data_IF_742770148853
#
_entry.id   IF_742770148853
#
_cell.length_a   1.000
_cell.length_b   1.000
_cell.length_c   1.000
_cell.angle_alpha   90.00
_cell.angle_beta   90.00
_cell.angle_gamma   90.00
#
_symmetry.space_group_name_H-M   'P 1'
#
loop_
_entity.id
_entity.type
_entity.pdbx_description
1 polymer ?
#
# COMPACT_ATOMS: atom_id res chain seq x y z
N UNK A 1 -17.76 -18.21 1.56
CA UNK A 1 -16.71 -17.41 2.20
C UNK A 1 -14.92 -17.70 0.90
N UNK A 2 -15.61 -16.70 0.14
CA UNK A 2 -14.63 -17.27 -1.25
C UNK A 2 -13.59 -15.87 -1.32
N UNK A 3 -14.47 -14.78 -1.33
CA UNK A 3 -14.01 -13.92 -1.39
C UNK A 3 -12.73 -13.59 -0.18
N UNK A 4 -12.64 -13.59 1.12
CA UNK A 4 -11.69 -13.34 2.10
C UNK A 4 -10.70 -14.21 2.01
N UNK A 5 -10.81 -15.37 1.33
CA UNK A 5 -9.46 -16.36 1.15
C UNK A 5 -8.96 -15.86 -0.17
N UNK A 6 -9.44 -14.93 -1.22
CA UNK A 6 -8.81 -14.43 -2.43
C UNK A 6 -8.13 -13.09 -1.67
N UNK A 7 -8.83 -12.78 -0.96
CA UNK A 7 -8.09 -11.16 -0.49
C UNK A 7 -6.91 -11.93 0.17
N UNK A 8 -6.70 -12.59 1.17
CA UNK A 8 -5.81 -12.30 2.03
C UNK A 8 -4.44 -13.12 1.12
N UNK A 9 -4.63 -14.20 0.01
CA UNK A 9 -3.84 -14.77 -0.86
C UNK A 9 -3.04 -13.53 -1.66
N UNK A 10 -3.98 -12.32 -2.19
CA UNK A 10 -3.53 -11.42 -3.06
C UNK A 10 -2.41 -10.31 -2.28
N UNK A 11 -3.09 -10.12 -0.92
CA UNK A 11 -2.27 -9.51 0.07
C UNK A 11 -0.57 -10.33 0.33
N UNK A 12 -0.70 -11.44 0.69
CA UNK A 12 0.65 -12.04 0.45
C UNK A 12 1.21 -12.17 -0.40
N UNK A 13 0.88 -12.63 -1.35
CA UNK A 13 1.66 -12.72 -2.78
C UNK A 13 1.87 -10.86 -3.07
N UNK A 14 1.46 -10.33 -2.88
CA UNK A 14 1.69 -8.22 -2.80
C UNK A 14 2.76 -8.33 -2.11
N UNK A 15 2.98 -8.69 -0.96
CA UNK A 15 4.31 -8.26 0.21
C UNK A 15 5.25 -8.98 -0.43
N UNK A 16 5.04 -10.41 -0.84
CA UNK A 16 5.90 -11.03 -1.43
C UNK A 16 7.58 -10.14 -2.93
N UNK A 17 6.32 -9.90 -3.78
CA UNK A 17 7.16 -9.01 -4.76
C UNK A 17 7.99 -8.16 -4.08
N UNK A 18 6.93 -7.14 -2.62
CA UNK A 18 7.44 -5.92 -2.02
C UNK A 18 8.89 -6.54 -1.55
N UNK A 19 9.11 -7.57 -0.90
CA UNK A 19 10.14 -8.16 -0.06
C UNK A 19 11.24 -8.26 -1.16
N UNK A 20 10.77 -8.71 -2.66
CA UNK A 20 11.34 -9.41 -3.68
C UNK A 20 11.87 -7.59 -4.34
N UNK A 21 11.64 -6.47 -3.60
CA UNK A 21 12.33 -5.40 -4.54
C UNK A 21 11.07 -5.06 -6.00
N UNK A 22 9.82 -5.72 -6.07
CA UNK A 22 9.52 -5.93 -7.92
C UNK A 22 7.93 -5.05 -6.93
N UNK A 23 8.40 -3.65 -7.16
CA UNK A 23 7.23 -2.91 -7.04
C UNK A 23 6.20 -3.20 -7.78
N UNK A 24 6.74 -3.22 -9.02
CA UNK A 24 5.54 -3.21 -10.57
C UNK A 24 4.26 -4.18 -10.02
N UNK A 25 4.87 -5.61 -10.12
CA UNK A 25 3.76 -6.61 -9.84
C UNK A 25 3.33 -6.68 -8.26
N UNK A 26 3.92 -6.12 -7.23
CA UNK A 26 3.30 -5.96 -6.09
C UNK A 26 2.17 -4.69 -6.32
N UNK A 27 2.07 -3.50 -6.60
CA UNK A 27 1.37 -2.70 -6.99
C UNK A 27 0.31 -3.07 -7.97
N UNK A 28 0.35 -4.08 -8.83
CA UNK A 28 -0.54 -4.86 -9.23
C UNK A 28 -1.51 -5.79 -8.44
N UNK A 29 -0.76 -6.48 -7.79
CA UNK A 29 -1.59 -7.14 -6.95
C UNK A 29 -2.45 -7.11 -5.96
N UNK A 30 -2.07 -5.90 -5.51
CA UNK A 30 -2.43 -5.18 -4.59
C UNK A 30 -3.88 -4.15 -4.54
N UNK A 31 -3.62 -3.78 -5.86
CA UNK A 31 -4.96 -2.84 -6.69
C UNK A 31 -5.67 -3.95 -7.10
N UNK A 32 -5.19 -4.89 -7.31
CA UNK A 32 -6.86 -6.36 -7.22
C UNK A 32 -7.23 -6.25 -5.59
N UNK A 33 -6.48 -6.30 -4.57
CA UNK A 33 -7.02 -6.72 -3.53
C UNK A 33 -7.69 -5.39 -2.91
N UNK A 34 -7.59 -4.47 -3.53
CA UNK A 34 -8.28 -2.89 -3.43
C UNK A 34 -9.39 -3.17 -4.20
N UNK A 35 -9.67 -3.63 -5.11
CA UNK A 35 -10.99 -3.71 -5.52
C UNK A 35 -11.66 -4.84 -5.12
N UNK A 36 -10.99 -5.90 -4.31
CA UNK A 36 -11.60 -6.98 -3.60
C UNK A 36 -12.24 -5.84 -2.05
N UNK A 37 -11.56 -5.13 -1.65
CA UNK A 37 -11.96 -4.29 -0.16
C UNK A 37 -11.11 -2.89 -0.42
N UNK A 38 -11.94 -2.14 -1.02
CA UNK A 38 -11.74 -0.36 -1.03
C UNK A 38 -11.34 0.28 0.04
N UNK A 39 -11.75 -0.11 1.36
CA UNK A 39 -11.86 0.43 2.51
C UNK A 39 -10.37 -0.07 3.49
N UNK A 40 -9.59 -0.92 3.07
CA UNK A 40 -9.06 -1.58 3.79
C UNK A 40 -7.57 -1.26 4.05
N UNK A 41 -7.55 -0.71 5.41
CA UNK A 41 -6.18 0.32 5.47
C UNK A 41 -4.57 -0.22 5.23
N UNK A 42 -4.57 -1.86 5.61
CA UNK A 42 -3.73 -2.47 4.58
C UNK A 42 -3.13 -2.25 3.38
N UNK A 43 -4.26 -2.35 2.95
CA UNK A 43 -4.20 -2.34 1.26
C UNK A 43 -3.40 -0.91 0.74
N UNK A 44 -4.22 -0.24 1.65
CA UNK A 44 -3.68 1.39 1.05
C UNK A 44 -2.27 1.44 1.45
N UNK A 45 -2.01 1.28 2.64
CA UNK A 45 -0.69 0.95 2.87
C UNK A 45 0.48 0.04 2.51
N UNK A 46 0.28 -0.74 1.59
CA UNK A 46 0.77 -1.49 1.21
C UNK A 46 0.89 -1.09 -0.24
N UNK A 47 0.11 -0.59 -0.69
CA UNK A 47 0.18 0.35 -2.11
C UNK A 47 1.19 1.42 -1.85
N UNK A 48 1.27 2.17 -0.44
CA UNK A 48 2.17 2.85 -0.15
C UNK A 48 3.37 2.99 -0.17
N UNK A 49 3.52 1.25 0.32
CA UNK A 49 4.67 1.08 0.67
C UNK A 49 5.45 0.36 -1.00
N UNK A 50 4.82 0.15 -2.25
CA UNK A 50 4.71 -0.10 -3.67
C UNK A 50 5.16 1.33 -4.22
N UNK A 51 4.54 2.09 -4.08
CA UNK A 51 4.63 3.01 -4.89
C UNK A 51 6.12 4.16 -4.20
N UNK A 52 6.45 3.72 -3.14
CA UNK A 52 7.43 4.58 -2.16
C UNK A 52 8.93 3.69 -3.10
N UNK A 53 8.93 2.65 -2.93
CA UNK A 53 9.41 1.52 -3.68
C UNK A 53 9.87 1.76 -5.00
N UNK A 54 8.97 2.46 -5.82
CA UNK A 54 8.50 2.92 -7.32
C UNK A 54 8.98 4.34 -7.95
N UNK A 55 9.04 4.88 -6.67
CA UNK A 55 9.64 6.48 -6.58
C UNK A 55 8.09 7.70 -7.14
N UNK A 56 7.47 6.51 -6.90
CA UNK A 56 6.14 7.44 -7.28
C UNK A 56 5.17 8.48 -6.32
N UNK A 57 6.12 9.30 -5.88
CA UNK A 57 6.17 10.33 -4.88
C UNK A 57 4.38 10.58 -4.53
N UNK A 58 3.33 10.87 -5.33
CA UNK A 58 2.30 11.91 -5.44
C UNK A 58 1.36 10.28 -5.33
N UNK A 59 1.37 9.57 -5.06
CA UNK A 59 0.93 8.17 -5.04
C UNK A 59 0.79 7.61 -3.56
N UNK A 60 2.33 7.61 -3.28
CA UNK A 60 2.47 7.53 -1.82
C UNK A 60 1.74 8.84 -1.21
N UNK A 61 1.91 9.96 -1.02
CA UNK A 61 0.94 10.68 -0.12
C UNK A 61 -0.47 10.08 -0.06
N UNK A 62 -1.23 9.90 -1.54
CA UNK A 62 -2.48 9.74 -1.84
C UNK A 62 -2.80 8.66 -0.98
N UNK A 63 -2.58 7.59 -1.00
CA UNK A 63 -2.22 6.15 -0.45
C UNK A 63 -2.18 6.27 1.13
N UNK A 64 -1.75 6.95 1.43
CA UNK A 64 -1.35 7.49 3.16
C UNK A 64 -2.29 8.19 3.68
N UNK A 65 -2.96 8.93 2.87
CA UNK A 65 -4.01 10.14 3.29
C UNK A 65 -4.86 9.01 3.27
N UNK A 66 -5.35 8.24 2.36
CA UNK A 66 -6.95 6.86 2.94
C UNK A 66 -6.10 6.41 4.01
N UNK A 67 -5.17 5.86 3.83
CA UNK A 67 -5.24 5.31 5.87
C UNK A 67 -5.25 6.55 6.64
N UNK A 68 -4.50 7.11 7.21
CA UNK A 68 -5.32 8.54 7.82
C UNK A 68 -6.58 8.53 7.95
N UNK A 69 -7.10 8.24 6.90
CA UNK A 69 -8.55 8.74 6.61
C UNK A 69 -9.45 8.00 7.57
N UNK A 70 -9.03 6.18 7.10
CA UNK A 70 -9.51 5.25 7.92
C UNK A 70 -9.18 4.95 9.08
N UNK A 71 -7.77 5.20 9.64
CA UNK A 71 -7.32 5.12 10.42
C UNK A 71 -5.80 6.35 11.36
N UNK A 72 -7.01 7.46 11.65
CA UNK A 72 -5.94 8.63 11.98
C UNK A 72 -4.97 8.36 12.86
N UNK A 73 -5.03 7.13 13.60
CA UNK A 73 -3.41 7.32 14.69
C UNK A 73 -2.53 6.19 14.10
N UNK A 74 -2.61 5.70 12.78
CA UNK A 74 -1.72 5.24 12.03
C UNK A 74 -0.44 5.74 12.10
N UNK A 75 0.66 4.86 12.57
CA UNK A 75 2.13 5.43 12.84
C UNK A 75 2.89 5.00 11.51
N UNK A 76 2.41 3.78 11.11
CA UNK A 76 3.02 3.56 9.80
C UNK A 76 2.86 4.36 8.66
N UNK A 77 1.57 5.02 8.37
CA UNK A 77 1.27 5.48 6.98
C UNK A 77 2.16 7.06 7.49
N UNK A 78 1.91 7.76 8.58
CA UNK A 78 2.84 8.61 8.92
C UNK A 78 4.13 8.44 8.94
N UNK A 79 4.78 7.48 9.13
CA UNK A 79 6.25 7.13 9.06
C UNK A 79 6.60 7.02 6.94
N UNK A 80 5.93 6.21 6.66
CA UNK A 80 5.51 6.13 5.09
C UNK A 80 6.11 7.54 4.58
N UNK A 81 4.60 8.53 4.54
CA UNK A 81 4.66 9.66 4.34
C UNK A 81 5.45 10.31 4.82
N UNK A 82 6.02 10.90 5.96
CA UNK A 82 7.40 11.47 6.21
C UNK A 82 8.29 10.65 5.29
N UNK A 83 9.10 9.71 5.02
CA UNK A 83 10.42 8.91 4.33
C UNK A 83 9.86 10.13 3.02
N UNK A 84 8.26 9.77 2.43
CA UNK A 84 8.65 10.46 1.09
C UNK A 84 9.05 11.64 1.07
N UNK A 85 8.64 12.52 2.23
CA UNK A 85 8.56 14.11 2.21
C UNK A 85 10.37 14.73 2.16
N UNK A 86 10.84 13.62 3.24
CA UNK A 86 12.06 14.13 2.93
C UNK A 86 13.12 13.92 2.24
N UNK A 87 12.36 12.79 1.17
CA UNK A 87 13.09 12.76 -0.12
C UNK A 87 12.92 13.64 -1.52
N UNK A 88 12.75 14.97 -1.47
CA UNK A 88 12.29 16.11 -2.07
C UNK A 88 13.31 16.77 -1.86
N UNK A 89 14.34 16.87 -2.74
CA UNK A 89 15.19 18.07 -2.47
C UNK A 89 15.20 18.99 -3.83
#
# INVERSE_FOLDING_TARGET
MVLQRSFLSLMNAGKNYLDQGDATNALAIYKEAEALVPNDPDVHLNLANGYLLSDAGAEVIRETDEVLRLEPNSAAAYFVKGVRRTFVC
#
